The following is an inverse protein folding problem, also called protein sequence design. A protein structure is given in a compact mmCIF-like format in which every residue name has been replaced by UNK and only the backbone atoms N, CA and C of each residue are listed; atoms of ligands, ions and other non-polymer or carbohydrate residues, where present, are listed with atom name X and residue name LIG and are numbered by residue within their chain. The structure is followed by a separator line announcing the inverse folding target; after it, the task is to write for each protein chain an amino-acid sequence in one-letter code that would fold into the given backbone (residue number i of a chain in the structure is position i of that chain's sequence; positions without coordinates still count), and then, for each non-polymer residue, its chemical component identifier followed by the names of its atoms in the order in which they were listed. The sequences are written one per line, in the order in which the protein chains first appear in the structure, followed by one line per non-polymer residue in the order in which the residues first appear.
data_IF_005826106279
#
_entry.id   IF_005826106279
#
_cell.length_a   1.000
_cell.length_b   1.000
_cell.length_c   1.000
_cell.angle_alpha   90.00
_cell.angle_beta   90.00
_cell.angle_gamma   90.00
#
_symmetry.space_group_name_H-M   'P 1'
#
loop_
_entity.id
_entity.type
_entity.pdbx_description
1 polymer ?
#
# COMPACT_ATOMS: atom_id res chain seq x y z
N UNK A 1 17.86 -11.66 4.60
CA UNK A 1 17.05 -11.62 3.03
C UNK A 1 17.73 -9.95 2.46
N UNK A 2 18.21 -9.86 1.42
CA UNK A 2 18.97 -8.80 0.94
C UNK A 2 17.53 -7.19 1.40
N UNK A 3 17.96 -6.56 1.71
CA UNK A 3 16.72 -5.63 1.31
C UNK A 3 16.69 -4.95 0.38
N UNK A 4 17.88 -4.67 -0.79
CA UNK A 4 18.04 -4.05 -1.94
C UNK A 4 17.76 -4.93 -3.05
N UNK A 5 17.52 -5.26 -3.65
CA UNK A 5 16.75 -5.99 -4.75
C UNK A 5 18.17 -6.34 -5.70
N UNK A 6 19.28 -5.40 -5.94
CA UNK A 6 20.31 -5.49 -6.48
C UNK A 6 21.75 -4.60 -5.87
N UNK A 7 22.76 -4.86 -5.38
CA UNK A 7 23.50 -3.97 -5.14
C UNK A 7 23.41 -2.45 -6.31
N UNK A 8 23.91 -1.59 -5.31
CA UNK A 8 23.78 -0.40 -5.78
C UNK A 8 24.28 0.08 -6.50
N UNK A 9 24.05 -0.13 -8.25
CA UNK A 9 24.96 -0.20 -9.47
C UNK A 9 25.70 1.49 -9.60
N UNK A 10 25.17 2.01 -8.96
CA UNK A 10 25.83 3.61 -9.17
C UNK A 10 26.66 3.77 -7.98
N UNK A 11 28.09 3.36 -8.29
CA UNK A 11 29.23 4.21 -7.35
C UNK A 11 29.04 5.60 -7.35
N UNK A 12 28.48 6.65 -6.49
CA UNK A 12 29.00 7.89 -6.28
C UNK A 12 30.54 8.50 -6.55
N UNK A 13 30.55 9.20 -7.71
CA UNK A 13 31.62 9.16 -7.78
C UNK A 13 32.51 10.72 -7.37
N UNK A 14 30.97 11.56 -7.12
CA UNK A 14 31.53 12.48 -6.91
C UNK A 14 30.86 13.57 -5.74
N UNK A 15 30.74 14.44 -5.09
CA UNK A 15 29.95 15.37 -4.13
C UNK A 15 28.19 15.80 -4.99
N UNK A 16 28.75 16.14 -6.35
CA UNK A 16 27.42 16.58 -7.18
C UNK A 16 27.03 15.08 -7.50
N UNK A 17 27.26 14.02 -7.85
CA UNK A 17 26.60 12.94 -7.66
C UNK A 17 26.08 12.53 -6.74
N UNK A 18 26.27 12.77 -5.27
CA UNK A 18 26.01 12.73 -4.14
C UNK A 18 24.33 13.25 -3.94
N UNK A 19 24.86 14.49 -4.36
CA UNK A 19 23.59 15.54 -3.70
C UNK A 19 22.89 15.68 -5.06
N UNK A 20 23.10 15.24 -5.91
CA UNK A 20 21.89 14.70 -6.83
C UNK A 20 20.91 13.88 -6.75
N UNK A 21 21.86 12.76 -6.58
CA UNK A 21 20.94 11.15 -5.68
C UNK A 21 20.34 11.54 -5.09
N UNK A 22 20.76 12.14 -4.04
CA UNK A 22 20.14 12.75 -2.62
C UNK A 22 18.84 13.66 -2.98
N UNK A 23 19.00 14.54 -3.92
CA UNK A 23 17.67 15.25 -4.34
C UNK A 23 16.43 14.74 -5.12
N UNK A 24 17.03 13.06 -5.98
CA UNK A 24 16.27 12.69 -6.48
C UNK A 24 15.87 11.54 -5.72
N UNK A 25 15.86 11.19 -4.29
CA UNK A 25 15.42 10.26 -3.40
C UNK A 25 14.46 11.43 -2.64
N UNK A 26 14.68 12.33 -2.16
CA UNK A 26 13.63 13.48 -1.51
C UNK A 26 12.78 13.67 -1.75
N UNK A 27 12.78 13.64 -2.74
CA UNK A 27 11.59 14.03 -3.79
C UNK A 27 10.73 12.93 -4.17
N UNK A 28 11.37 12.15 -4.73
CA UNK A 28 10.53 10.79 -5.01
C UNK A 28 9.72 10.27 -3.87
N UNK A 29 10.17 10.92 -2.54
CA UNK A 29 9.83 10.35 -1.06
C UNK A 29 8.32 11.56 -0.36
N UNK A 30 8.85 12.44 -1.27
CA UNK A 30 8.02 13.63 -0.95
C UNK A 30 6.56 13.52 -1.69
N UNK A 31 6.86 13.21 -2.94
CA UNK A 31 6.03 13.06 -4.02
C UNK A 31 4.54 11.68 -3.80
N UNK A 32 5.13 10.49 -3.28
CA UNK A 32 4.81 9.30 -2.58
C UNK A 32 4.21 9.49 -1.48
N UNK A 33 4.98 10.07 -0.32
CA UNK A 33 3.89 10.68 0.58
C UNK A 33 2.80 11.40 0.51
N UNK A 34 2.66 12.56 -0.27
CA UNK A 34 1.92 13.47 -1.12
C UNK A 34 0.89 12.35 -1.33
N UNK A 35 0.56 11.57 -2.22
CA UNK A 35 -0.02 10.66 -2.72
C UNK A 35 -0.31 9.61 -1.83
N UNK A 36 0.07 9.10 -0.92
CA UNK A 36 -0.29 8.09 0.22
C UNK A 36 -1.51 9.31 0.86
N UNK A 37 -1.04 10.52 1.51
CA UNK A 37 -2.28 11.28 2.39
C UNK A 37 -3.22 11.56 1.32
N UNK A 38 -3.10 11.90 -0.16
CA UNK A 38 -3.94 12.27 -1.01
C UNK A 38 -5.25 11.20 -0.64
N UNK A 39 -4.55 10.11 -1.02
CA UNK A 39 -5.92 8.38 -0.89
C UNK A 39 -6.36 8.43 0.59
N UNK A 40 -5.70 8.59 1.99
CA UNK A 40 -5.98 8.63 2.52
C UNK A 40 -6.87 9.64 3.15
N UNK A 41 -7.15 10.61 2.88
CA UNK A 41 -8.07 12.06 2.86
C UNK A 41 -9.20 11.11 1.87
N UNK A 42 -9.18 10.54 0.89
CA UNK A 42 -10.07 10.33 -0.21
C UNK A 42 -10.83 9.34 0.81
N UNK A 43 -10.28 8.08 1.43
CA UNK A 43 -10.64 7.22 2.08
C UNK A 43 -11.35 7.67 3.65
N UNK A 44 -11.05 8.92 3.63
CA UNK A 44 -11.79 9.42 5.10
C UNK A 44 -11.00 9.50 6.11
N UNK A 45 -9.80 8.67 6.02
CA UNK A 45 -8.79 8.43 7.07
C UNK A 45 -7.77 9.70 7.34
N UNK A 46 -8.44 10.48 7.92
CA UNK A 46 -7.76 12.18 8.52
C UNK A 46 -6.92 12.14 9.05
N UNK A 47 -6.36 11.31 9.65
CA UNK A 47 -5.54 11.11 11.30
C UNK A 47 -4.32 10.26 10.30
N UNK A 48 -4.30 9.67 9.99
CA UNK A 48 -3.59 8.84 9.11
C UNK A 48 -3.11 10.06 7.78
N UNK A 49 -3.12 10.76 7.08
CA UNK A 49 -3.19 11.81 6.15
C UNK A 49 -2.01 12.96 6.78
N UNK A 50 -2.22 13.18 8.12
CA UNK A 50 -2.01 13.84 8.65
C UNK A 50 -0.52 13.51 9.32
N UNK A 51 -0.49 12.18 9.31
CA UNK A 51 1.46 11.88 9.30
C UNK A 51 1.90 11.91 8.13
N UNK A 52 1.30 11.16 6.88
CA UNK A 52 1.84 11.22 5.56
C UNK A 52 2.22 13.55 5.35
N UNK A 53 1.31 13.88 5.67
CA UNK A 53 1.78 15.42 5.51
C UNK A 53 2.76 16.04 6.18
N UNK A 54 3.08 14.91 7.74
CA UNK A 54 4.29 15.81 8.49
C UNK A 54 5.66 15.25 7.44
N UNK A 55 5.43 13.85 7.52
CA UNK A 55 6.87 13.40 6.09
C UNK A 55 7.01 14.22 5.02
N UNK A 56 5.89 14.34 4.31
CA UNK A 56 6.14 15.39 3.33
C UNK A 56 6.56 17.10 3.32
N UNK A 57 6.80 17.40 4.66
CA UNK A 57 6.81 18.17 5.46
C UNK A 57 8.56 18.15 5.33
N UNK A 58 9.09 17.15 6.37
CA UNK A 58 10.18 16.29 6.49
C UNK A 58 11.04 16.51 5.30
N UNK A 59 10.64 16.04 4.11
CA UNK A 59 11.15 15.39 3.47
C UNK A 59 11.63 16.68 1.84
N UNK A 60 10.75 17.79 2.58
CA UNK A 60 10.66 18.87 1.77
C UNK A 60 11.74 19.96 2.44
N UNK A 61 12.00 19.94 3.73
CA UNK A 61 12.98 20.34 4.61
C UNK A 61 14.55 19.69 4.31
N UNK A 62 14.73 18.05 3.79
CA UNK A 62 15.22 17.50 3.29
C UNK A 62 15.90 18.25 1.87
N UNK A 63 14.97 18.67 0.73
CA UNK A 63 15.06 19.14 -0.35
C UNK A 63 15.96 20.57 -0.14
N UNK A 64 15.54 21.54 0.40
CA UNK A 64 15.97 22.58 1.01
C UNK A 64 17.53 22.74 1.55
N UNK A 65 17.40 21.58 2.40
CA UNK A 65 18.95 21.19 3.34
C UNK A 65 19.89 20.79 1.62
N UNK A 66 19.82 20.35 1.11
CA UNK A 66 20.63 19.74 -0.47
C UNK A 66 20.51 20.48 -1.06
N UNK A 67 19.97 21.80 -1.46
CA UNK A 67 19.86 22.58 -2.31
C UNK A 67 20.95 23.69 -1.42
N UNK A 68 20.43 23.98 -0.62
CA UNK A 68 21.48 24.51 0.43
C UNK A 68 23.16 24.53 0.38
N UNK A 69 23.21 22.76 0.72
CA UNK A 69 24.08 22.14 0.76
C UNK A 69 25.41 21.79 -0.54
N UNK A 70 24.31 22.34 -1.60
CA UNK A 70 25.27 21.87 -3.09
C UNK A 70 25.26 23.54 -2.87
N UNK A 71 24.97 24.61 -2.85
CA UNK A 71 25.02 25.77 -3.41
C UNK A 71 26.17 25.78 -2.33
N UNK A 72 26.77 25.98 -1.37
CA UNK A 72 27.94 25.58 -0.52
C UNK A 72 28.78 25.01 -0.63
N UNK A 73 28.88 23.72 -1.56
CA UNK A 73 30.09 23.10 -1.78
C UNK A 73 30.49 23.17 -3.37
N UNK A 74 29.59 23.05 -4.23
CA UNK A 74 29.70 23.30 -5.70
C UNK A 74 29.16 24.64 -6.53
N UNK A 75 28.90 26.09 -5.72
CA UNK A 75 28.12 26.89 -6.03
C UNK A 75 27.13 26.97 -6.89
N UNK A 76 26.43 25.95 -6.80
CA UNK A 76 25.28 25.71 -7.75
C UNK A 76 24.24 24.95 -7.36
N UNK A 77 23.36 24.95 -7.53
CA UNK A 77 21.45 23.63 -7.42
C UNK A 77 22.16 22.58 -7.78
N UNK A 78 21.93 21.82 -6.89
CA UNK A 78 22.04 19.61 -7.43
C UNK A 78 20.94 19.53 -8.76
N UNK A 79 21.86 19.05 -9.43
CA UNK A 79 20.93 18.71 -10.58
C UNK A 79 19.84 17.43 -9.81
N UNK A 80 18.97 17.91 -10.98
CA UNK A 80 17.74 17.29 -10.94
C UNK A 80 18.21 15.94 -12.02
N UNK A 81 18.14 14.61 -11.37
CA UNK A 81 18.15 13.58 -11.79
C UNK A 81 16.70 13.11 -12.70
N UNK A 82 17.24 13.03 -13.95
CA UNK A 82 15.91 12.23 -14.44
C UNK A 82 15.40 11.07 -13.79
N UNK A 83 14.00 10.40 -13.94
CA UNK A 83 13.86 9.09 -13.18
C UNK A 83 14.35 8.10 -13.78
N UNK A 84 15.07 7.67 -14.93
CA UNK A 84 15.77 6.50 -15.34
C UNK A 84 17.19 6.84 -14.49
N UNK A 85 17.68 7.66 -14.13
CA UNK A 85 18.95 8.11 -13.56
C UNK A 85 19.27 7.86 -12.32
N UNK A 86 17.85 8.19 -11.51
CA UNK A 86 17.81 7.97 -10.25
C UNK A 86 18.08 5.99 -9.67
N UNK A 87 18.51 5.96 -8.80
CA UNK A 87 18.75 4.70 -7.88
C UNK A 87 17.05 3.76 -7.81
N UNK A 88 17.34 2.64 -8.98
CA UNK A 88 15.82 1.81 -9.40
C UNK A 88 15.68 0.95 -7.72
N UNK A 89 14.70 0.73 -7.33
CA UNK A 89 13.88 -0.25 -6.57
C UNK A 89 14.56 0.23 -5.07
N UNK A 90 14.68 1.42 -4.88
CA UNK A 90 15.07 1.77 -3.39
C UNK A 90 13.74 2.35 -2.66
N UNK A 91 12.15 2.44 -3.78
CA UNK A 91 11.12 2.80 -3.36
C UNK A 91 10.73 1.93 -3.95
N UNK A 92 9.48 0.95 -3.26
CA UNK A 92 8.68 -0.04 -4.09
C UNK A 92 6.98 0.35 -4.00
N UNK A 93 6.22 0.49 -4.24
CA UNK A 93 4.73 0.68 -3.78
C UNK A 93 4.16 -0.72 -3.13
N UNK A 94 4.59 -2.02 -2.94
CA UNK A 94 4.58 -2.81 -3.21
C UNK A 94 2.76 -3.29 -3.21
N UNK A 95 2.62 -2.90 -4.63
CA UNK A 95 0.98 -3.08 -4.93
C UNK A 95 0.36 -2.40 -4.47
N UNK A 96 0.57 -1.55 -3.29
CA UNK A 96 -0.83 -0.50 -2.33
C UNK A 96 -1.30 0.34 -3.67
N UNK A 97 -1.05 0.61 -4.76
CA UNK A 97 -1.98 1.14 -5.70
C UNK A 97 -3.07 0.51 -5.77
N UNK A 98 -2.99 -0.93 -6.15
CA UNK A 98 -3.98 -2.09 -6.63
C UNK A 98 -4.64 -2.34 -5.55
N UNK A 99 -4.56 -2.06 -4.75
CA UNK A 99 -5.57 -2.24 -3.26
C UNK A 99 -6.56 -1.12 -3.09
N UNK A 100 -8.08 -1.86 -2.69
CA UNK A 100 -8.49 -0.33 -2.88
C UNK A 100 -8.59 0.36 -1.58
N UNK A 101 -8.50 1.67 -1.55
CA UNK A 101 -8.33 2.70 -0.66
C UNK A 101 -8.94 2.66 0.74
N UNK A 102 -9.79 2.04 0.69
CA UNK A 102 -10.77 1.82 1.80
C UNK A 102 -10.30 0.56 3.12
N UNK A 103 -9.86 -0.23 2.13
CA UNK A 103 -8.65 -1.80 2.92
C UNK A 103 -7.21 -1.51 3.12
N UNK A 104 -7.14 -0.50 2.55
CA UNK A 104 -5.33 -0.20 2.44
C UNK A 104 -5.79 0.42 4.19
N UNK A 105 -5.16 -0.44 4.91
CA UNK A 105 -4.97 -0.15 6.74
C UNK A 105 -4.19 0.80 6.55
N UNK A 106 -4.17 1.55 7.98
CA UNK A 106 -3.17 2.45 8.52
C UNK A 106 -1.42 1.75 8.78
N UNK A 107 -1.86 0.52 9.02
CA UNK A 107 -0.80 -0.72 9.68
C UNK A 107 -0.18 -0.60 8.13
N UNK A 108 -0.19 -0.97 7.26
CA UNK A 108 0.06 -1.63 5.77
C UNK A 108 0.57 -0.24 4.90
N UNK A 109 -0.28 1.09 5.58
CA UNK A 109 1.19 1.69 4.78
C UNK A 109 2.05 2.24 5.46
N UNK A 110 1.44 2.32 6.51
CA UNK A 110 2.86 2.51 7.35
C UNK A 110 3.85 1.55 7.20
N UNK A 111 3.87 -0.10 7.16
CA UNK A 111 4.63 -1.10 6.96
C UNK A 111 5.38 -0.75 5.49
N UNK A 112 4.78 -0.39 4.28
CA UNK A 112 5.69 0.03 3.01
C UNK A 112 6.24 1.54 3.36
N UNK A 113 5.80 2.25 3.80
CA UNK A 113 6.92 3.38 4.05
C UNK A 113 8.29 2.90 5.13
N UNK A 114 7.63 2.48 6.08
CA UNK A 114 9.24 1.77 7.11
C UNK A 114 9.94 1.11 6.17
N UNK A 115 9.36 0.23 5.13
CA UNK A 115 10.41 -0.83 4.08
C UNK A 115 11.26 0.75 3.51
N UNK A 116 10.39 1.45 2.55
CA UNK A 116 11.20 2.31 2.15
C UNK A 116 12.10 3.17 2.78
N UNK A 117 12.15 3.84 3.75
CA UNK A 117 13.53 4.04 4.59
C UNK A 117 14.42 2.76 4.84
N UNK A 118 13.82 1.80 5.22
CA UNK A 118 14.74 0.52 5.43
C UNK A 118 15.83 0.58 4.24
N UNK A 119 15.01 0.63 2.99
CA UNK A 119 16.40 0.19 1.75
C UNK A 119 16.79 1.71 1.60
N UNK A 120 16.31 3.20 1.74
CA UNK A 120 17.19 4.07 1.53
C UNK A 120 18.03 4.03 2.74
N UNK A 121 18.36 3.57 3.70
CA UNK A 121 19.16 3.84 4.58
C UNK A 121 19.89 2.73 4.32
N UNK A 122 19.64 1.33 4.07
CA UNK A 122 20.93 0.51 3.28
C UNK A 122 21.57 1.33 2.10
N UNK A 123 21.03 1.92 0.74
CA UNK A 123 21.75 2.55 -0.29
C UNK A 123 22.58 3.33 0.69
N UNK A 124 21.96 4.66 1.77
CA UNK A 124 23.17 5.51 2.14
C UNK A 124 24.07 4.50 2.89
N UNK A 125 23.77 3.68 3.49
CA UNK A 125 24.86 3.05 4.50
C UNK A 125 26.10 2.16 3.52
N UNK A 126 25.52 1.83 1.96
CA UNK A 126 26.56 1.04 1.03
C UNK A 126 27.71 2.48 0.62
N UNK A 127 26.79 3.00 0.53
CA UNK A 127 27.57 4.78 -0.29
C UNK A 127 28.50 5.10 0.64
N UNK A 128 28.25 5.25 2.30
CA UNK A 128 28.64 5.69 3.30
C UNK A 128 29.85 4.50 3.37
N UNK A 129 30.18 3.22 3.10
CA UNK A 129 31.02 1.75 3.31
C UNK A 129 31.73 2.29 1.84
N UNK A 130 31.39 2.82 0.65
CA UNK A 130 32.07 2.75 -0.56
C UNK A 130 32.55 3.91 -1.27
N UNK A 131 32.32 4.61 -0.76
CA UNK A 131 32.39 6.28 -1.22
C UNK A 131 34.25 6.73 -1.36
N UNK A 132 33.92 7.49 -2.60
CA UNK A 132 35.74 7.80 -3.26
C UNK A 132 36.10 8.67 -2.68
N UNK A 133 35.62 9.35 -1.49
CA UNK A 133 36.57 10.12 -0.52
C UNK A 133 35.74 10.44 0.63
N UNK A 134 36.41 10.50 2.43
CA UNK A 134 35.85 11.17 3.27
C UNK A 134 34.79 11.88 3.39
N UNK A 135 34.70 12.99 2.48
CA UNK A 135 33.24 14.14 2.84
C UNK A 135 32.11 13.01 2.03
N UNK A 136 32.15 12.67 1.05
CA UNK A 136 31.19 11.67 0.28
C UNK A 136 30.59 10.69 1.74
N UNK A 137 31.33 9.62 2.08
CA UNK A 137 31.28 9.35 3.72
C UNK A 137 30.41 9.56 4.11
N UNK A 138 31.16 10.60 5.16
CA UNK A 138 30.86 11.45 5.90
C UNK A 138 29.37 11.64 5.62
N UNK A 139 29.10 12.15 4.25
CA UNK A 139 27.92 12.70 3.64
C UNK A 139 27.09 11.86 3.79
N UNK A 140 27.18 11.00 3.04
CA UNK A 140 26.39 9.59 3.28
C UNK A 140 26.25 9.35 4.83
N UNK A 141 26.74 9.19 5.35
CA UNK A 141 26.26 8.76 6.98
C UNK A 141 25.37 9.40 7.26
N UNK A 142 25.07 10.89 7.37
CA UNK A 142 24.31 11.72 7.50
C UNK A 142 22.83 11.61 7.23
N UNK A 143 23.35 11.01 5.46
CA UNK A 143 21.61 10.98 5.17
C UNK A 143 20.99 9.27 5.40
N UNK A 144 22.09 8.27 5.69
CA UNK A 144 21.64 7.50 6.50
C UNK A 144 21.26 7.25 7.87
N UNK A 145 21.64 8.56 8.57
CA UNK A 145 20.81 8.88 9.82
C UNK A 145 19.23 9.18 10.04
N UNK A 146 19.39 9.99 9.09
CA UNK A 146 18.32 10.65 8.86
C UNK A 146 16.43 9.65 8.30
N UNK A 147 17.10 8.66 7.16
CA UNK A 147 16.43 7.16 7.54
C UNK A 147 16.14 6.75 8.32
N UNK A 148 16.94 6.63 9.24
CA UNK A 148 16.46 5.73 10.95
C UNK A 148 15.75 6.26 11.41
N UNK A 149 15.45 8.00 11.56
CA UNK A 149 14.83 8.44 12.46
C UNK A 149 13.28 8.78 11.77
N UNK A 150 13.27 8.52 10.26
CA UNK A 150 12.05 8.05 9.39
C UNK A 150 11.47 6.87 9.99
N UNK A 151 12.60 6.11 9.78
CA UNK A 151 12.06 4.37 9.81
C UNK A 151 11.30 4.59 11.76
N UNK A 152 12.13 5.43 12.71
CA UNK A 152 11.51 4.73 14.04
C UNK A 152 10.13 5.65 14.05
N UNK A 153 10.09 6.66 13.38
CA UNK A 153 8.58 7.80 13.47
C UNK A 153 7.46 6.87 12.92
N UNK A 154 7.61 6.19 11.47
CA UNK A 154 7.11 5.26 11.10
C UNK A 154 6.36 4.20 11.62
N UNK A 155 7.41 3.36 12.11
CA UNK A 155 7.03 2.31 13.23
C UNK A 155 6.59 2.37 14.03
N UNK A 156 6.74 3.65 14.83
CA UNK A 156 5.78 4.14 16.36
C UNK A 156 4.24 4.23 15.77
N UNK A 157 4.29 5.19 14.29
CA UNK A 157 2.80 5.44 13.90
C UNK A 157 2.21 4.06 13.82
N UNK A 158 2.93 2.96 13.11
CA UNK A 158 2.63 1.66 12.77
C UNK A 158 2.29 0.83 14.03
N UNK A 159 2.80 0.92 14.99
CA UNK A 159 2.31 0.16 16.09
C UNK A 159 1.02 1.09 16.91
N UNK A 160 1.00 2.58 17.30
CA UNK A 160 -0.14 2.92 17.38
C UNK A 160 -1.47 2.49 16.26
N UNK A 161 -0.93 2.00 15.05
CA UNK A 161 -2.27 1.77 14.19
C UNK A 161 -2.70 0.29 14.42
N UNK A 162 -1.45 -0.26 14.48
CA UNK A 162 -2.02 -1.53 15.06
C UNK A 162 -2.90 -1.80 16.03
N UNK A 163 -2.46 -1.41 17.33
CA UNK A 163 -3.20 -1.70 18.52
C UNK A 163 -4.28 -0.42 18.77
N UNK A 164 -4.28 0.47 17.56
CA UNK A 164 -6.54 1.11 17.24
C UNK A 164 -7.27 -0.12 16.81
N UNK A 165 -6.42 -0.67 15.40
CA UNK A 165 -7.34 -1.39 14.86
C UNK A 165 -7.56 -2.87 15.81
N UNK A 166 -6.70 -3.58 16.43
CA UNK A 166 -6.75 -4.10 17.36
C UNK A 166 -7.90 -4.18 18.50
N UNK A 167 -7.84 -2.65 19.07
CA UNK A 167 -9.44 -2.53 19.77
C UNK A 167 -10.04 -1.84 18.89
N UNK A 168 -10.59 -1.54 17.99
CA UNK A 168 -11.60 -1.81 17.34
C UNK A 168 -12.00 -2.87 16.96
N UNK A 169 -11.88 -4.24 16.44
CA UNK A 169 -11.66 -5.43 16.55
C UNK A 169 -12.21 -5.90 18.05
N UNK A 170 -12.21 -5.59 18.93
CA UNK A 170 -12.25 -6.41 20.30
C UNK A 170 -13.45 -5.96 20.60
N UNK A 171 -14.47 -5.06 20.19
CA UNK A 171 -15.42 -4.80 20.45
C UNK A 171 -16.01 -5.90 19.44
N UNK A 172 -17.38 -6.63 20.59
CA UNK A 172 -17.88 -7.40 19.71
C UNK A 172 -19.08 -7.44 18.33
N UNK A 173 -18.58 -7.21 17.55
CA UNK A 173 -19.23 -7.75 16.14
C UNK A 173 -19.74 -8.97 16.01
N UNK A 174 -21.21 -8.17 15.71
CA UNK A 174 -22.06 -9.63 15.52
C UNK A 174 -21.56 -10.01 13.94
N UNK A 175 -20.81 -11.43 13.93
CA UNK A 175 -20.43 -12.18 13.05
C UNK A 175 -21.27 -11.21 11.50
N UNK A 176 -20.84 -10.81 10.69
CA UNK A 176 -21.20 -10.68 9.48
C UNK A 176 -22.13 -11.82 8.17
N UNK A 177 -23.73 -11.88 8.21
CA UNK A 177 -24.22 -12.17 7.09
C UNK A 177 -23.44 -12.40 6.07
N UNK A 178 -22.72 -13.35 5.41
CA UNK A 178 -22.17 -13.53 4.22
C UNK A 178 -23.18 -13.61 3.46
N UNK A 179 -24.20 -14.55 3.80
CA UNK A 179 -25.47 -14.42 2.66
C UNK A 179 -25.63 -13.08 2.49
N UNK A 180 -25.76 -12.12 3.22
CA UNK A 180 -26.76 -10.80 3.08
C UNK A 180 -24.95 -9.82 2.27
N UNK A 181 -23.94 -10.18 2.43
CA UNK A 181 -22.56 -9.65 2.14
C UNK A 181 -22.60 -9.85 0.46
N UNK A 182 -22.86 -10.80 0.26
CA UNK A 182 -22.57 -11.42 -1.19
C UNK A 182 -24.26 -11.24 -2.04
N UNK A 183 -25.30 -10.97 -1.34
CA UNK A 183 -26.14 -10.11 -1.98
C UNK A 183 -26.27 -8.72 -1.89
N UNK A 184 -25.34 -8.73 -1.15
CA UNK A 184 -25.02 -6.47 -1.47
C UNK A 184 -23.87 -6.38 -2.05
N UNK A 185 -23.08 -7.13 -2.94
CA UNK A 185 -22.10 -7.56 -4.21
C UNK A 185 -23.12 -7.68 -4.96
N UNK A 186 -24.11 -8.36 -5.51
CA UNK A 186 -24.97 -8.95 -6.39
C UNK A 186 -26.13 -7.30 -6.75
N UNK A 187 -26.15 -6.32 -5.29
CA UNK A 187 -26.64 -5.35 -5.99
C UNK A 187 -26.20 -4.18 -6.44
N UNK A 188 -24.91 -4.28 -5.94
CA UNK A 188 -23.97 -3.10 -6.82
C UNK A 188 -23.70 -3.74 -7.84
N UNK A 189 -22.99 -4.60 -8.49
CA UNK A 189 -22.92 -4.98 -9.47
C UNK A 189 -23.97 -4.94 -10.61
N UNK A 190 -25.56 -5.13 -10.00
CA UNK A 190 -26.36 -4.44 -10.84
C UNK A 190 -27.00 -3.02 -11.39
N UNK A 191 -26.42 -2.24 -9.54
CA UNK A 191 -26.39 -0.65 -10.22
C UNK A 191 -25.47 -0.48 -11.25
N UNK A 192 -24.00 -1.06 -11.05
CA UNK A 192 -22.71 -0.54 -11.63
C UNK A 192 -23.09 -1.27 -13.44
N UNK A 193 -24.21 -2.12 -13.81
CA UNK A 193 -24.59 -2.54 -15.13
C UNK A 193 -25.37 -1.35 -15.24
N UNK A 194 -26.31 -0.58 -14.30
CA UNK A 194 -27.28 0.31 -14.92
C UNK A 194 -26.84 1.35 -15.30
N UNK A 195 -25.48 1.92 -14.70
CA UNK A 195 -24.79 2.51 -15.03
C UNK A 195 -23.95 2.89 -16.47
N UNK A 196 -23.69 2.03 -16.86
CA UNK A 196 -22.96 1.61 -17.84
C UNK A 196 -23.78 2.29 -19.79
N UNK A 197 -23.03 2.06 -20.37
CA UNK A 197 -23.75 2.82 -21.79
C UNK A 197 -23.31 1.32 -22.95
N UNK A 198 -22.05 0.59 -22.66
CA UNK A 198 -22.02 -0.17 -23.44
C UNK A 198 -22.40 -1.32 -22.95
N UNK A 199 -22.87 -1.97 -23.92
CA UNK A 199 -23.76 -3.28 -23.78
C UNK A 199 -22.71 -4.70 -23.56
N UNK A 200 -21.45 -4.48 -23.54
CA UNK A 200 -20.71 -5.46 -23.43
C UNK A 200 -20.24 -5.58 -21.86
N UNK A 201 -19.76 -4.01 -21.50
CA UNK A 201 -19.38 -3.90 -20.18
C UNK A 201 -20.79 -4.16 -18.88
N UNK A 202 -22.29 -3.98 -19.91
CA UNK A 202 -23.30 -4.25 -18.66
C UNK A 202 -23.66 -6.18 -18.46
N UNK A 203 -23.66 -6.55 -19.75
CA UNK A 203 -23.50 -8.09 -19.80
C UNK A 203 -22.23 -8.55 -19.07
N UNK A 204 -21.15 -8.35 -18.44
CA UNK A 204 -20.08 -8.94 -17.57
C UNK A 204 -20.31 -8.64 -16.30
N UNK A 205 -21.20 -7.27 -15.74
CA UNK A 205 -21.41 -6.87 -14.45
C UNK A 205 -22.97 -7.65 -14.00
N UNK A 206 -23.33 -8.40 -15.34
CA UNK A 206 -24.35 -8.83 -14.47
C UNK A 206 -24.43 -10.44 -14.85
N UNK A 207 -23.52 -11.08 -15.53
CA UNK A 207 -22.97 -12.13 -15.46
C UNK A 207 -21.66 -12.47 -13.71
N UNK A 208 -21.33 -11.52 -13.49
CA UNK A 208 -21.02 -11.13 -12.23
C UNK A 208 -22.03 -11.09 -10.92
N UNK A 209 -22.94 -10.16 -11.20
CA UNK A 209 -24.47 -10.25 -10.70
C UNK A 209 -25.09 -11.50 -10.09
N UNK A 210 -25.42 -12.39 -10.98
CA UNK A 210 -26.10 -13.61 -11.26
C UNK A 210 -25.11 -14.76 -10.27
N UNK A 211 -23.67 -14.33 -10.42
CA UNK A 211 -22.46 -15.89 -9.67
C UNK A 211 -22.98 -15.18 -8.39
N UNK A 212 -22.89 -13.62 -7.59
CA UNK A 212 -22.84 -13.28 -6.25
C UNK A 212 -24.38 -13.50 -5.57
N UNK A 213 -25.19 -13.62 -6.70
CA UNK A 213 -26.61 -14.16 -6.15
C UNK A 213 -26.59 -15.68 -5.79
N UNK A 214 -25.65 -16.43 -6.76
CA UNK A 214 -26.04 -17.98 -6.06
C UNK A 214 -25.35 -18.02 -5.21
N UNK A 215 -24.30 -17.50 -5.12
CA UNK A 215 -23.01 -17.48 -3.56
C UNK A 215 -24.26 -16.91 -2.62
N UNK A 216 -24.87 -16.42 -2.68
CA UNK A 216 -25.62 -15.75 -1.08
C UNK A 216 -26.22 -16.56 -1.03
N UNK A 217 -27.42 -17.70 -2.29
CA UNK A 217 -28.77 -18.17 -1.77
C UNK A 217 -27.86 -19.81 -1.11
N UNK A 218 -26.24 -20.04 -1.87
CA UNK A 218 -25.60 -21.31 -1.38
C UNK A 218 -25.62 -21.09 0.43
N UNK A 219 -24.56 -19.93 0.54
CA UNK A 219 -24.49 -19.40 2.27
C UNK A 219 -25.35 -19.47 2.83
N UNK A 220 -27.23 -19.11 2.01
CA UNK A 220 -28.37 -18.98 2.92
C UNK A 220 -28.55 -20.43 3.31
N UNK A 221 -28.13 -20.67 2.32
CA UNK A 221 -28.95 -22.49 2.78
C UNK A 221 -27.67 -23.15 3.28
N UNK A 222 -26.93 -23.26 3.64
CA UNK A 222 -25.38 -24.08 4.45
C UNK A 222 -24.15 -22.83 4.78
N UNK A 223 -24.30 -21.76 5.67
CA UNK A 223 -23.78 -21.21 6.50
C UNK A 223 -22.35 -21.59 6.63
N UNK A 224 -21.57 -20.65 6.15
CA UNK A 224 -19.77 -21.08 6.40
C UNK A 224 -19.94 -19.97 7.52
N UNK A 225 -19.30 -20.62 8.14
CA UNK A 225 -18.55 -19.84 9.93
C UNK A 225 -17.19 -19.85 10.06
N UNK A 226 -16.80 -18.45 9.64
CA UNK A 226 -15.68 -18.08 9.68
C UNK A 226 -15.56 -17.80 11.00
N UNK A 227 -14.37 -17.13 11.45
CA UNK A 227 -13.72 -16.44 12.42
C UNK A 227 -14.08 -14.83 12.07
N UNK A 228 -15.04 -14.22 12.93
CA UNK A 228 -15.10 -12.88 12.94
C UNK A 228 -14.32 -11.98 11.88
N UNK A 229 -14.30 -11.80 10.84
CA UNK A 229 -13.31 -10.62 10.27
C UNK A 229 -13.10 -9.16 10.95
N UNK A 230 -11.74 -8.28 10.63
CA UNK A 230 -11.38 -7.48 11.32
C UNK A 230 -12.07 -6.10 10.63
N UNK A 231 -12.92 -5.37 11.38
CA UNK A 231 -13.42 -4.24 11.25
C UNK A 231 -15.21 -4.62 10.32
N UNK A 232 -15.85 -3.12 9.91
CA UNK A 232 -16.82 -3.22 8.74
C UNK A 232 -16.36 -3.55 7.74
N UNK A 233 -17.24 -4.09 6.82
CA UNK A 233 -17.29 -4.75 5.40
C UNK A 233 -17.59 -3.25 4.85
N UNK A 234 -16.47 -3.06 3.57
CA UNK A 234 -16.25 -1.85 2.95
C UNK A 234 -17.44 -1.26 2.01
N UNK A 235 -17.54 -0.28 1.89
CA UNK A 235 -18.50 0.37 0.91
C UNK A 235 -18.16 0.75 -0.50
N UNK A 236 -17.29 0.77 -1.13
CA UNK A 236 -17.15 0.35 -2.31
C UNK A 236 -17.18 -1.15 -3.20
N UNK A 237 -17.27 -1.23 -4.13
CA UNK A 237 -17.56 -2.48 -5.22
C UNK A 237 -16.52 -3.18 -4.46
N UNK A 238 -15.36 -3.27 -5.57
CA UNK A 238 -13.95 -3.22 -5.23
C UNK A 238 -13.56 -3.53 -4.20
N UNK A 239 -13.33 -2.99 -3.05
CA UNK A 239 -12.96 -3.42 -1.92
C UNK A 239 -14.08 -4.22 -1.15
N UNK A 240 -15.01 -4.21 -1.32
CA UNK A 240 -16.00 -5.44 -0.88
C UNK A 240 -16.29 -6.88 -1.39
N UNK A 241 -15.13 -7.09 -2.89
CA UNK A 241 -15.13 -7.65 -3.54
C UNK A 241 -13.56 -8.58 -3.22
N UNK A 242 -12.70 -7.57 -2.55
CA UNK A 242 -11.55 -7.91 -2.27
C UNK A 242 -11.67 -8.54 -0.94
N UNK A 243 -12.03 -7.52 0.17
CA UNK A 243 -12.65 -8.10 1.75
C UNK A 243 -13.45 -9.06 1.27
N UNK A 244 -13.91 -9.87 0.78
CA UNK A 244 -14.45 -11.40 0.91
C UNK A 244 -13.61 -11.77 0.04
N UNK A 245 -12.68 -11.71 -0.79
CA UNK A 245 -11.55 -12.43 -1.15
C UNK A 245 -10.74 -13.13 -0.26
N UNK A 246 -10.26 -12.29 0.46
CA UNK A 246 -9.37 -12.41 1.34
C UNK A 246 -9.90 -13.14 2.95
N UNK A 247 -11.47 -12.95 3.04
CA UNK A 247 -11.77 -13.55 4.17
C UNK A 247 -12.01 -15.32 3.84
N UNK A 248 -12.60 -15.39 2.64
CA UNK A 248 -12.46 -16.88 2.44
C UNK A 248 -10.89 -17.80 2.43
N UNK A 249 -9.98 -16.81 1.81
CA UNK A 249 -8.78 -17.21 1.85
C UNK A 249 -8.54 -17.72 3.48
N UNK A 250 -8.70 -16.57 4.22
CA UNK A 250 -8.47 -16.85 5.59
C UNK A 250 -9.09 -17.94 6.18
N UNK A 251 -10.47 -17.83 5.77
CA UNK A 251 -11.48 -19.72 6.31
C UNK A 251 -10.91 -20.59 5.49
N UNK A 252 -9.92 -20.92 4.91
CA UNK A 252 -9.78 -21.95 4.11
C UNK A 252 -8.53 -22.42 4.44
N UNK A 253 -7.75 -21.44 5.56
CA UNK A 253 -6.79 -21.75 6.08
C UNK A 253 -7.12 -22.30 7.66
N UNK A 254 -7.73 -21.41 8.23
CA UNK A 254 -8.19 -21.87 9.81
C UNK A 254 -9.38 -22.51 10.28
N UNK A 255 -10.19 -22.88 8.98
CA UNK A 255 -11.24 -23.89 9.72
C UNK A 255 -11.26 -25.19 9.84
N UNK A 256 -11.66 -25.17 10.85
CA UNK A 256 -11.27 -26.54 11.60
C UNK A 256 -11.78 -27.83 10.64
N UNK A 257 -12.60 -28.51 9.95
CA UNK A 257 -13.13 -29.04 9.16
C UNK A 257 -11.94 -28.96 7.82
N UNK A 258 -11.96 -30.32 7.02
CA UNK A 258 -11.50 -30.19 5.46
C UNK A 258 -12.51 -30.20 4.69
N UNK A 259 -13.70 -30.51 5.03
CA UNK A 259 -15.09 -30.05 3.98
C UNK A 259 -15.03 -28.25 4.11
N UNK A 260 -15.00 -27.82 5.40
CA UNK A 260 -15.08 -26.50 5.55
C UNK A 260 -14.22 -25.29 5.01
N UNK A 261 -13.00 -25.91 4.60
CA UNK A 261 -11.77 -25.16 4.30
C UNK A 261 -11.76 -25.75 2.82
N UNK A 262 -11.93 -26.88 2.29
CA UNK A 262 -11.72 -26.92 0.93
C UNK A 262 -13.39 -25.78 0.07
N UNK A 263 -14.29 -25.56 0.81
CA UNK A 263 -15.35 -25.35 0.26
C UNK A 263 -15.32 -23.35 0.72
N UNK A 264 -14.31 -23.11 1.77
CA UNK A 264 -13.83 -21.88 1.79
C UNK A 264 -12.95 -21.45 0.20
N UNK A 265 -12.32 -22.68 -0.05
CA UNK A 265 -11.37 -21.88 -1.12
C UNK A 265 -11.88 -21.87 -2.30
N UNK A 266 -13.24 -23.14 -2.80
CA UNK A 266 -14.15 -22.61 -3.87
C UNK A 266 -14.04 -21.37 -3.65
N UNK A 267 -15.41 -20.95 -2.52
CA UNK A 267 -15.44 -19.66 -2.25
C UNK A 267 -14.30 -18.62 -2.59
N UNK A 268 -13.38 -18.82 -2.17
CA UNK A 268 -12.40 -17.85 -2.46
C UNK A 268 -11.71 -17.79 -3.73
N UNK A 269 -11.40 -19.21 -4.71
CA UNK A 269 -11.20 -18.70 -5.92
C UNK A 269 -12.09 -18.32 -6.79
N UNK A 270 -13.52 -18.29 -6.44
CA UNK A 270 -14.60 -17.57 -7.32
C UNK A 270 -14.25 -16.04 -6.64
N UNK A 271 -14.25 -15.33 -5.53
CA UNK A 271 -14.19 -13.73 -5.61
C UNK A 271 -12.60 -13.22 -6.01
N UNK A 272 -11.92 -13.90 -5.72
CA UNK A 272 -10.58 -13.64 -6.31
C UNK A 272 -10.61 -13.48 -8.17
N UNK A 273 -11.62 -14.12 -9.13
CA UNK A 273 -11.76 -14.27 -10.22
C UNK A 273 -12.95 -12.85 -10.54
N UNK A 274 -14.01 -12.76 -9.93
CA UNK A 274 -14.84 -11.22 -9.49
C UNK A 274 -14.12 -10.34 -9.33
N UNK A 275 -12.79 -10.30 -8.43
CA UNK A 275 -12.20 -9.08 -8.24
C UNK A 275 -11.42 -8.63 -9.36
N UNK A 276 -10.82 -9.45 -10.16
CA UNK A 276 -10.00 -9.38 -11.33
C UNK A 276 -10.74 -9.00 -12.36
N UNK A 277 -11.90 -9.19 -12.39
CA UNK A 277 -13.13 -9.06 -13.87
C UNK A 277 -13.15 -7.71 -13.07
N UNK A 278 -13.66 -7.18 -11.97
CA UNK A 278 -13.91 -6.01 -11.85
C UNK A 278 -12.85 -4.63 -11.58
N UNK A 279 -11.62 -4.97 -11.56
CA UNK A 279 -10.47 -4.29 -11.71
C UNK A 279 -10.55 -3.77 -12.71
N UNK A 280 -10.26 -4.92 -14.11
CA UNK A 280 -10.46 -4.47 -15.67
C UNK A 280 -11.29 -3.83 -15.88
N UNK A 281 -12.76 -3.96 -15.27
CA UNK A 281 -13.80 -3.34 -15.64
C UNK A 281 -13.89 -1.84 -15.03
N UNK A 282 -12.93 -1.19 -13.83
CA UNK A 282 -12.90 0.39 -13.94
C UNK A 282 -11.58 0.44 -13.86
N UNK A 283 -10.87 0.25 -15.06
CA UNK A 283 -9.65 0.50 -15.46
C UNK A 283 -10.03 1.10 -16.97
N UNK A 284 -11.67 0.41 -17.52
CA UNK A 284 -11.87 0.80 -19.11
C UNK A 284 -12.91 2.10 -18.64
#
# INVERSE_FOLDING_TARGET
MSRLTSEPAASIRSMGELLATAMGMEKESADRYADLAGRMRAAGRRELADVFDRLVLEETGHIDMVVSWSRQIIDKPPEILRPEAAPQGIFDEEGIGLVSPELVDAYRSLAIAVRNEERAFAFWSYVAAHGASPEIREAAEQMAREELEHAKTLRSERRKAFFKDRRSASAIQEPYDLSSLEMEVCTRLEEYAGMNESAEIKNRYRDLALEAHKLSLDLESDPLHPPSPVGPPPRSLDALCEWLADHYIDAGEHLPSQAARDRAQALATIAVKRLAIVHDLVQR
#
